data_IF_478983587896
#
_entry.id   IF_478983587896
#
_cell.length_a   1.000
_cell.length_b   1.000
_cell.length_c   1.000
_cell.angle_alpha   90.00
_cell.angle_beta   90.00
_cell.angle_gamma   90.00
#
_symmetry.space_group_name_H-M   'P 1'
#
loop_
_entity.id
_entity.type
_entity.pdbx_description
1 polymer ?
#
# COMPACT_ATOMS: atom_id res chain seq x y z
N UNK A 1 -7.87 -19.34 -13.90
CA UNK A 1 -6.64 -19.12 -14.66
C UNK A 1 -5.56 -19.77 -14.97
N UNK A 2 -4.44 -19.61 -15.84
CA UNK A 2 -4.14 -20.41 -16.30
C UNK A 2 -2.68 -20.31 -15.51
N UNK A 3 -1.55 -21.70 -15.47
CA UNK A 3 -0.40 -22.12 -14.73
C UNK A 3 0.47 -20.54 -15.12
N UNK A 4 0.73 -20.25 -16.62
CA UNK A 4 0.86 -19.12 -16.46
C UNK A 4 1.07 -17.89 -15.88
N UNK A 5 -0.26 -17.76 -15.95
CA UNK A 5 -1.12 -16.27 -15.22
C UNK A 5 -0.69 -16.63 -13.80
N UNK A 6 -0.55 -17.92 -12.99
CA UNK A 6 -0.56 -17.96 -11.50
C UNK A 6 1.14 -17.91 -11.27
N UNK A 7 2.17 -18.70 -12.17
CA UNK A 7 3.57 -18.13 -11.88
C UNK A 7 3.62 -16.63 -12.21
N UNK A 8 3.44 -15.87 -12.94
CA UNK A 8 3.45 -14.33 -12.96
C UNK A 8 2.75 -13.69 -11.89
N UNK A 9 1.85 -14.27 -11.50
CA UNK A 9 1.92 -13.64 -9.99
C UNK A 9 2.48 -13.86 -9.10
N UNK A 10 2.72 -15.22 -8.53
CA UNK A 10 4.05 -15.51 -8.04
C UNK A 10 5.23 -15.03 -8.00
N UNK A 11 5.84 -14.54 -9.03
CA UNK A 11 6.83 -13.39 -9.53
C UNK A 11 7.16 -12.79 -9.11
N UNK A 12 5.23 -11.90 -9.33
CA UNK A 12 5.70 -10.33 -8.90
C UNK A 12 5.40 -10.11 -7.64
N UNK A 13 4.58 -11.00 -6.46
CA UNK A 13 4.54 -10.97 -5.17
C UNK A 13 5.88 -11.40 -4.95
N UNK A 14 6.78 -12.18 -4.54
CA UNK A 14 8.07 -12.31 -4.68
C UNK A 14 9.14 -11.22 -4.77
N UNK A 15 8.84 -10.40 -5.85
CA UNK A 15 9.80 -8.81 -6.15
C UNK A 15 9.30 -7.92 -5.20
N UNK A 16 8.03 -7.79 -5.02
CA UNK A 16 7.31 -7.14 -4.02
C UNK A 16 8.08 -7.74 -2.41
N UNK A 17 8.55 -8.56 -2.25
CA UNK A 17 8.77 -9.08 -1.70
C UNK A 17 8.19 -9.74 -0.24
N UNK A 18 7.03 -9.56 -0.86
CA UNK A 18 5.49 -10.26 -0.17
C UNK A 18 5.84 -11.50 -0.71
N UNK A 19 6.77 -12.49 -1.04
CA UNK A 19 6.74 -14.08 -1.04
C UNK A 19 8.25 -14.03 -1.20
N UNK A 20 8.44 -15.60 -0.11
CA UNK A 20 9.57 -16.09 -0.26
C UNK A 20 9.78 -17.68 -0.65
N UNK A 21 10.97 -17.47 -2.13
CA UNK A 21 11.02 -18.70 -3.09
C UNK A 21 11.40 -19.77 -1.85
N UNK A 22 11.24 -20.59 -1.93
CA UNK A 22 12.71 -21.65 -1.53
C UNK A 22 12.74 -23.23 -2.65
N UNK A 23 13.22 -23.59 -3.59
CA UNK A 23 13.84 -25.01 -3.71
C UNK A 23 13.43 -26.31 -2.71
N UNK A 24 12.46 -27.02 -3.48
CA UNK A 24 12.41 -28.31 -2.55
C UNK A 24 12.56 -29.42 -3.74
N UNK A 25 14.09 -30.10 -3.73
CA UNK A 25 13.88 -30.94 -5.07
C UNK A 25 13.18 -30.23 -6.25
N UNK A 26 12.65 -30.69 -6.86
CA UNK A 26 11.83 -30.36 -8.03
C UNK A 26 10.71 -29.25 -8.10
N UNK A 27 10.45 -29.35 -6.70
CA UNK A 27 9.13 -28.06 -6.18
C UNK A 27 9.81 -26.76 -6.33
N UNK A 28 9.05 -25.93 -5.80
CA UNK A 28 9.35 -24.79 -5.70
C UNK A 28 7.83 -24.40 -4.82
N UNK A 29 8.31 -23.73 -3.33
CA UNK A 29 7.65 -23.28 -2.21
C UNK A 29 7.69 -22.02 -2.39
N UNK A 30 6.30 -21.66 -1.77
CA UNK A 30 6.38 -19.82 -1.73
C UNK A 30 5.61 -20.09 -0.27
N UNK A 31 6.45 -19.21 0.73
CA UNK A 31 6.57 -18.81 1.49
C UNK A 31 6.05 -17.00 1.96
N UNK A 32 5.07 -16.81 2.78
CA UNK A 32 4.28 -15.28 2.82
C UNK A 32 5.38 -14.63 3.70
N UNK A 33 5.65 -13.31 2.96
CA UNK A 33 6.26 -12.57 4.01
C UNK A 33 5.39 -11.22 4.26
N UNK A 34 4.65 -10.90 5.61
CA UNK A 34 3.57 -10.09 5.67
C UNK A 34 4.19 -8.86 5.88
N UNK A 35 5.40 -8.67 6.34
CA UNK A 35 5.74 -7.48 7.07
C UNK A 35 5.92 -6.31 6.11
N UNK A 36 6.60 -7.05 5.04
CA UNK A 36 6.74 -5.34 3.72
C UNK A 36 5.09 -4.62 3.30
N UNK A 37 4.33 -5.48 3.27
CA UNK A 37 2.41 -4.96 3.02
C UNK A 37 2.06 -4.38 4.26
N UNK A 38 2.69 -4.56 5.42
CA UNK A 38 2.68 -3.90 6.82
C UNK A 38 3.26 -2.33 6.21
N UNK A 39 4.51 -2.47 6.51
CA UNK A 39 5.30 -1.16 6.18
C UNK A 39 4.62 -0.53 5.17
N UNK A 40 4.24 -0.88 4.51
CA UNK A 40 3.33 -0.01 2.76
C UNK A 40 2.00 0.59 3.44
N UNK A 41 0.79 -0.19 4.31
CA UNK A 41 -0.08 0.11 5.29
C UNK A 41 0.36 1.30 6.13
N UNK A 42 1.22 1.20 7.10
CA UNK A 42 1.73 1.77 7.85
C UNK A 42 2.30 3.41 7.34
N UNK A 43 2.99 3.60 5.92
CA UNK A 43 3.40 4.18 5.14
C UNK A 43 2.21 5.44 4.68
N UNK A 44 1.23 4.65 4.17
CA UNK A 44 0.26 5.19 3.62
C UNK A 44 -0.96 5.93 4.86
N UNK A 45 -1.18 5.14 5.73
CA UNK A 45 -1.55 6.02 6.62
C UNK A 45 -0.69 7.20 7.40
N UNK A 46 0.46 7.32 7.39
CA UNK A 46 1.30 8.32 7.82
C UNK A 46 1.39 9.69 6.95
N UNK A 47 0.98 9.37 5.59
CA UNK A 47 0.99 10.08 4.38
C UNK A 47 -0.54 10.49 4.41
N UNK A 48 -1.62 9.78 4.40
CA UNK A 48 -2.65 10.44 4.67
C UNK A 48 -2.99 11.02 5.95
N UNK A 49 -2.96 10.93 7.16
CA UNK A 49 -2.69 12.04 8.03
C UNK A 49 -1.58 13.33 7.92
N UNK A 50 -0.52 13.42 7.53
CA UNK A 50 -0.21 14.77 6.62
C UNK A 50 -1.09 15.32 5.70
N UNK A 51 -2.24 14.66 4.73
CA UNK A 51 -2.82 15.59 4.06
C UNK A 51 -4.20 15.74 4.48
N UNK A 52 -4.88 14.95 5.75
CA UNK A 52 -5.90 15.09 6.42
C UNK A 52 -5.77 16.63 6.69
N UNK A 53 -4.45 17.20 7.55
CA UNK A 53 -3.97 17.90 8.08
C UNK A 53 -3.88 19.17 7.24
N UNK A 54 -3.64 18.97 6.10
CA UNK A 54 -3.30 20.33 5.23
C UNK A 54 -4.90 20.27 4.66
N UNK A 55 -5.39 19.74 4.62
CA UNK A 55 -6.75 19.53 4.16
C UNK A 55 -7.55 20.88 5.18
N UNK A 56 -7.53 19.83 6.38
CA UNK A 56 -8.19 20.94 7.79
C UNK A 56 -7.75 22.49 7.55
N UNK A 57 -6.23 22.92 7.52
CA UNK A 57 -5.73 23.91 7.39
C UNK A 57 -6.35 24.75 6.35
N UNK A 58 -6.56 24.43 4.95
CA UNK A 58 -6.51 24.86 3.98
C UNK A 58 -8.40 25.08 4.29
N UNK A 59 -9.43 24.77 4.89
CA UNK A 59 -10.29 24.50 5.25
C UNK A 59 -11.15 25.65 5.94
N UNK A 60 -10.20 25.61 7.62
CA UNK A 60 -9.86 26.87 7.94
C UNK A 60 -9.91 28.59 7.42
N UNK A 61 -9.05 28.32 6.48
CA UNK A 61 -8.92 29.76 5.59
C UNK A 61 -9.56 30.28 4.79
N UNK A 62 -9.95 29.00 4.02
CA UNK A 62 -11.40 28.65 3.31
C UNK A 62 -12.93 29.41 4.06
N UNK A 63 -12.65 28.97 5.36
CA UNK A 63 -14.03 29.29 5.85
C UNK A 63 -13.84 30.95 6.47
N UNK A 64 -12.48 31.04 6.97
CA UNK A 64 -12.04 32.45 7.43
C UNK A 64 -12.29 33.76 6.11
N UNK A 65 -12.20 33.16 4.92
CA UNK A 65 -12.37 34.46 3.74
C UNK A 65 -13.56 34.34 2.84
N UNK A 66 -14.74 33.39 3.91
CA UNK A 66 -16.34 33.55 3.03
C UNK A 66 -16.76 34.64 4.43
N UNK A 67 -17.05 35.64 3.80
CA UNK A 67 -17.91 36.90 4.43
C UNK A 67 -19.34 36.37 4.78
N UNK A 68 -19.81 36.24 5.94
CA UNK A 68 -21.27 36.37 6.56
C UNK A 68 -22.06 36.87 5.37
N UNK A 69 -22.58 36.09 4.22
CA UNK A 69 -23.35 36.88 3.55
C UNK A 69 -24.71 37.00 3.96
N UNK A 70 -25.13 38.46 4.42
CA UNK A 70 -26.74 38.53 5.40
C UNK A 70 -27.82 38.06 4.04
#
# INVERSE_FOLDING_TARGET
>A
ISRQAVVKHLSALADAGLLERERAGREVRYHVTPAPLSDAVSWMADVGSQWDDRLAALSRTVSRGRPRSA
#
